data_IF_714264724268
#
_entry.id   IF_714264724268
#
_cell.length_a   1.000
_cell.length_b   1.000
_cell.length_c   1.000
_cell.angle_alpha   90.00
_cell.angle_beta   90.00
_cell.angle_gamma   90.00
#
_symmetry.space_group_name_H-M   'P 1'
#
loop_
_entity.id
_entity.type
_entity.pdbx_description
1 polymer ?
#
# COMPACT_ATOMS: atom_id res chain seq x y z
N UNK A 1 -16.67 -71.83 3.52
CA UNK A 1 -17.28 -71.24 4.10
C UNK A 1 -16.67 -70.24 4.86
N UNK A 2 -16.57 -68.95 4.24
CA UNK A 2 -16.02 -67.68 4.64
C UNK A 2 -17.15 -67.08 4.96
N UNK A 3 -16.67 -66.56 6.76
CA UNK A 3 -17.35 -65.66 7.18
C UNK A 3 -17.41 -63.97 7.02
N UNK A 4 -19.46 -63.48 6.75
CA UNK A 4 -19.00 -62.73 6.46
C UNK A 4 -19.04 -61.40 7.42
N UNK A 5 -18.08 -60.14 7.62
CA UNK A 5 -18.27 -59.54 8.57
C UNK A 5 -19.23 -58.63 8.10
N UNK A 6 -20.12 -57.97 8.93
CA UNK A 6 -21.24 -57.18 9.20
C UNK A 6 -20.33 -56.08 9.48
N UNK A 7 -20.86 -54.94 8.30
CA UNK A 7 -20.49 -52.98 8.74
C UNK A 7 -21.35 -52.59 9.51
N UNK A 8 -21.05 -51.91 10.90
CA UNK A 8 -22.10 -50.86 11.54
C UNK A 8 -21.82 -50.17 11.27
N UNK A 9 -22.88 -48.88 10.67
CA UNK A 9 -23.31 -47.89 10.60
C UNK A 9 -23.67 -46.82 11.78
N UNK A 10 -22.68 -46.23 11.86
CA UNK A 10 -22.08 -45.01 12.69
C UNK A 10 -23.16 -43.75 12.59
N UNK A 11 -24.77 -43.48 13.11
CA UNK A 11 -25.35 -42.38 12.44
C UNK A 11 -24.78 -41.26 13.48
N UNK A 12 -24.06 -40.01 13.11
CA UNK A 12 -23.84 -38.98 13.80
C UNK A 12 -25.35 -38.25 14.27
N UNK A 13 -25.50 -38.46 15.88
CA UNK A 13 -26.41 -37.43 16.14
C UNK A 13 -25.96 -35.50 15.72
N UNK A 14 -26.28 -34.90 15.45
CA UNK A 14 -26.17 -33.18 15.22
C UNK A 14 -26.83 -32.68 16.61
N UNK A 15 -25.75 -32.73 17.77
CA UNK A 15 -26.54 -32.46 19.52
C UNK A 15 -26.32 -30.58 18.63
N UNK A 16 -27.52 -28.93 18.70
CA UNK A 16 -27.34 -28.04 18.75
C UNK A 16 -27.75 -27.70 19.87
N UNK A 17 -26.44 -27.06 20.61
CA UNK A 17 -26.44 -25.99 21.88
C UNK A 17 -26.75 -25.27 21.42
N UNK A 18 -28.68 -24.90 22.00
CA UNK A 18 -28.53 -23.07 22.22
C UNK A 18 -27.79 -22.88 23.28
N UNK A 19 -27.57 -21.29 22.68
CA UNK A 19 -26.62 -20.29 23.76
C UNK A 19 -27.63 -19.61 24.32
N UNK A 20 -27.60 -19.52 25.67
CA UNK A 20 -28.80 -18.66 26.78
C UNK A 20 -28.16 -17.03 25.79
N UNK A 21 -29.49 -16.62 25.53
CA UNK A 21 -29.57 -15.49 25.85
C UNK A 21 -29.43 -14.04 26.98
N UNK A 22 -28.01 -14.31 27.34
CA UNK A 22 -27.73 -13.00 28.36
C UNK A 22 -27.63 -11.85 27.66
N UNK A 23 -29.10 -10.81 28.46
CA UNK A 23 -29.45 -9.43 28.17
C UNK A 23 -28.10 -8.58 28.44
N UNK A 24 -27.43 -7.57 27.40
CA UNK A 24 -26.16 -6.97 27.90
C UNK A 24 -26.66 -5.84 29.10
N UNK A 25 -26.12 -5.76 30.16
CA UNK A 25 -26.22 -5.42 31.32
C UNK A 25 -25.47 -4.28 30.97
N UNK A 26 -25.77 -3.14 30.50
CA UNK A 26 -24.88 -1.79 30.24
C UNK A 26 -24.59 -0.91 31.55
N UNK A 27 -23.51 -1.26 31.80
CA UNK A 27 -23.00 -0.32 33.37
C UNK A 27 -22.73 1.06 32.92
N UNK A 28 -22.89 1.64 32.94
CA UNK A 28 -22.56 3.23 32.47
C UNK A 28 -21.25 3.89 33.66
N UNK A 29 -19.74 3.45 33.10
CA UNK A 29 -18.49 3.56 33.84
C UNK A 29 -18.86 5.63 32.80
N UNK A 30 -18.90 6.31 34.13
CA UNK A 30 -18.75 7.64 33.94
C UNK A 30 -17.02 7.38 34.00
N UNK A 31 -16.22 7.79 32.73
CA UNK A 31 -15.09 8.42 32.60
C UNK A 31 -14.91 9.78 33.05
N UNK A 32 -14.28 10.22 34.08
CA UNK A 32 -13.51 11.38 34.19
C UNK A 32 -12.78 11.83 33.36
N UNK A 33 -12.82 12.28 32.03
CA UNK A 33 -12.11 12.60 31.37
C UNK A 33 -10.87 14.06 31.53
N UNK A 34 -10.11 13.74 32.36
CA UNK A 34 -8.58 14.99 33.04
C UNK A 34 -8.31 15.32 31.56
N UNK A 35 -8.61 16.14 30.81
CA UNK A 35 -8.01 16.60 30.08
C UNK A 35 -6.62 17.82 30.78
N UNK A 36 -5.33 16.78 30.72
CA UNK A 36 -4.27 17.90 31.22
C UNK A 36 -3.97 18.53 29.89
N UNK A 37 -4.03 20.10 30.18
CA UNK A 37 -3.73 20.36 28.83
C UNK A 37 -2.31 20.77 29.34
N UNK A 38 -1.04 19.88 28.77
CA UNK A 38 0.60 19.61 28.85
C UNK A 38 0.64 20.92 27.70
N UNK A 39 1.32 22.05 28.12
CA UNK A 39 1.72 23.36 27.48
C UNK A 39 2.99 22.51 26.69
N UNK A 40 3.30 22.38 25.57
CA UNK A 40 4.56 22.28 25.10
C UNK A 40 5.08 23.59 24.65
N UNK A 41 6.08 23.77 26.16
CA UNK A 41 6.98 25.06 24.66
C UNK A 41 7.64 24.63 23.61
N UNK A 42 7.17 25.21 22.51
CA UNK A 42 8.03 24.83 21.41
C UNK A 42 9.52 25.75 21.74
N UNK A 43 10.87 25.41 22.12
CA UNK A 43 12.08 25.93 21.85
C UNK A 43 12.12 25.52 20.67
N UNK A 44 12.05 27.21 19.72
CA UNK A 44 13.25 27.13 18.60
C UNK A 44 14.43 26.76 18.45
N UNK A 45 14.68 25.24 18.53
CA UNK A 45 16.17 24.85 18.03
C UNK A 45 16.41 25.21 16.22
N UNK A 46 16.53 26.37 16.33
CA UNK A 46 17.81 26.53 15.03
C UNK A 46 18.75 25.99 14.70
N UNK A 47 18.67 24.46 14.10
CA UNK A 47 19.61 24.00 13.66
C UNK A 47 19.71 23.76 11.97
N UNK A 48 20.88 25.00 11.97
CA UNK A 48 21.32 24.71 10.10
C UNK A 48 22.18 23.29 10.04
N UNK A 49 21.79 22.61 9.62
CA UNK A 49 22.69 21.05 8.90
C UNK A 49 22.82 21.32 7.62
N UNK A 50 24.02 21.66 6.80
CA UNK A 50 24.22 21.04 6.13
C UNK A 50 24.01 19.84 4.77
N UNK A 51 23.64 20.45 3.48
CA UNK A 51 23.63 19.38 2.45
C UNK A 51 24.26 18.44 2.42
N UNK A 52 24.93 17.38 2.54
CA UNK A 52 25.25 16.08 2.20
C UNK A 52 24.24 15.24 1.04
N UNK A 53 24.93 15.74 -0.36
CA UNK A 53 23.50 15.20 -1.20
C UNK A 53 24.88 13.21 -1.53
N UNK A 54 24.25 12.29 -0.69
CA UNK A 54 24.61 11.24 -0.83
C UNK A 54 23.98 10.93 -2.34
N UNK A 55 24.68 11.05 -3.48
CA UNK A 55 23.66 10.48 -4.78
C UNK A 55 23.78 8.79 -4.55
N UNK A 56 23.13 8.13 -4.26
CA UNK A 56 22.93 6.74 -4.20
C UNK A 56 22.07 6.30 -6.01
N UNK A 57 23.29 6.49 -6.21
CA UNK A 57 23.12 5.68 -7.56
C UNK A 57 22.58 4.70 -8.00
N UNK A 58 21.31 4.42 -7.62
CA UNK A 58 20.48 2.75 -8.07
C UNK A 58 20.94 2.13 -9.76
N UNK A 59 21.63 1.75 -9.66
CA UNK A 59 21.67 0.71 -10.68
C UNK A 59 20.36 0.59 -11.62
N UNK A 60 20.87 1.38 -13.01
CA UNK A 60 19.75 0.84 -14.11
C UNK A 60 19.31 -0.84 -14.16
N UNK A 61 18.02 -0.66 -13.87
CA UNK A 61 16.86 -1.45 -14.46
C UNK A 61 16.89 -2.10 -16.02
N UNK A 62 18.33 -2.26 -16.35
CA UNK A 62 18.54 -2.34 -17.54
C UNK A 62 17.39 -3.57 -18.57
N UNK A 63 16.47 -2.88 -18.71
CA UNK A 63 15.14 -4.24 -19.53
C UNK A 63 16.19 -4.75 -20.82
N UNK A 64 16.51 -5.95 -20.42
CA UNK A 64 17.16 -6.46 -21.71
C UNK A 64 16.17 -6.68 -22.61
N UNK A 65 15.93 -5.44 -23.37
CA UNK A 65 15.31 -5.66 -24.92
C UNK A 65 15.95 -6.67 -25.95
N UNK A 66 16.09 -7.78 -25.44
CA UNK A 66 16.34 -8.74 -26.92
C UNK A 66 16.11 -8.43 -28.12
N UNK A 67 16.52 -7.25 -29.06
CA UNK A 67 16.31 -6.71 -30.21
C UNK A 67 16.47 -7.81 -31.52
N UNK A 68 14.50 -8.54 -31.35
CA UNK A 68 14.46 -8.66 -32.76
C UNK A 68 14.05 -7.85 -33.45
N UNK A 69 14.50 -7.76 -34.40
CA UNK A 69 14.07 -6.94 -35.97
C UNK A 69 12.71 -7.04 -36.23
N UNK A 70 11.71 -5.47 -36.36
CA UNK A 70 10.38 -6.15 -36.99
C UNK A 70 10.59 -5.80 -38.19
N UNK A 71 11.22 -7.34 -38.67
CA UNK A 71 11.02 -7.21 -40.34
C UNK A 71 9.66 -7.55 -41.16
N UNK A 72 8.94 -5.90 -41.39
CA UNK A 72 7.53 -6.42 -42.08
C UNK A 72 7.80 -7.20 -43.43
N UNK A 73 7.11 -8.31 -43.91
CA UNK A 73 6.46 -8.23 -44.91
C UNK A 73 5.52 -9.61 -44.96
N UNK A 74 4.15 -9.40 -45.72
CA UNK A 74 3.41 -10.54 -46.27
C UNK A 74 3.04 -11.80 -45.66
N UNK A 75 1.59 -11.98 -45.19
CA UNK A 75 0.42 -12.42 -45.19
C UNK A 75 0.93 -13.62 -46.09
N UNK A 76 1.20 -14.94 -45.79
CA UNK A 76 0.89 -16.13 -46.31
C UNK A 76 0.29 -17.18 -45.08
N UNK A 77 -1.27 -17.18 -45.37
CA UNK A 77 -1.44 -18.51 -44.54
C UNK A 77 -1.27 -19.76 -45.01
N UNK A 78 0.01 -20.51 -44.42
CA UNK A 78 0.49 -22.14 -44.30
C UNK A 78 0.38 -22.09 -42.93
N UNK A 79 -0.67 -23.25 -42.50
CA UNK A 79 -0.67 -23.32 -41.48
C UNK A 79 0.55 -24.17 -41.04
N UNK A 80 1.61 -24.33 -40.91
CA UNK A 80 2.64 -24.84 -40.48
C UNK A 80 2.87 -25.75 -38.93
N UNK A 81 2.48 -26.85 -38.76
CA UNK A 81 2.77 -27.24 -37.48
C UNK A 81 3.79 -26.94 -37.58
N UNK A 82 4.51 -26.39 -36.89
CA UNK A 82 6.00 -26.08 -36.06
C UNK A 82 6.02 -27.01 -35.32
N UNK A 83 6.81 -27.84 -35.79
CA UNK A 83 7.29 -28.97 -34.59
C UNK A 83 8.73 -28.29 -34.29
N UNK A 84 8.32 -27.77 -33.06
CA UNK A 84 9.42 -26.69 -32.53
C UNK A 84 10.30 -27.89 -32.16
N UNK A 85 11.17 -28.18 -32.51
CA UNK A 85 12.20 -28.84 -32.72
C UNK A 85 13.37 -28.04 -31.85
N UNK A 86 13.45 -28.20 -30.64
CA UNK A 86 13.51 -27.09 -29.76
C UNK A 86 15.25 -26.70 -30.03
N UNK A 87 15.35 -25.70 -30.13
CA UNK A 87 16.99 -25.61 -30.45
C UNK A 87 18.15 -25.68 -29.46
N UNK A 88 18.90 -26.95 -29.14
CA UNK A 88 19.87 -27.30 -28.43
C UNK A 88 21.01 -26.34 -28.96
N UNK A 89 21.24 -25.33 -27.54
CA UNK A 89 22.49 -24.59 -26.93
C UNK A 89 23.92 -25.63 -26.37
N UNK A 90 24.87 -25.33 -26.65
CA UNK A 90 25.82 -25.90 -25.82
C UNK A 90 26.24 -24.63 -25.34
N UNK A 91 26.32 -24.89 -23.63
CA UNK A 91 26.74 -23.98 -22.96
C UNK A 91 27.91 -24.97 -22.03
N UNK A 92 29.25 -24.80 -22.18
CA UNK A 92 30.44 -25.08 -21.46
C UNK A 92 30.59 -26.48 -22.66
N UNK A 93 29.86 -26.83 -23.49
CA UNK A 93 30.02 -28.42 -24.38
C UNK A 93 28.82 -29.23 -23.44
N UNK A 94 28.11 -29.16 -22.94
CA UNK A 94 26.82 -29.42 -22.32
C UNK A 94 25.56 -29.08 -23.12
N UNK A 95 24.91 -29.68 -23.39
CA UNK A 95 23.17 -29.66 -24.86
C UNK A 95 22.43 -29.53 -23.37
N UNK A 96 22.15 -28.20 -23.52
CA UNK A 96 21.19 -27.28 -22.82
C UNK A 96 20.03 -26.47 -24.18
N UNK A 97 18.47 -26.37 -23.62
CA UNK A 97 17.45 -25.73 -24.78
C UNK A 97 18.49 -24.23 -24.67
N UNK A 98 18.36 -23.51 -25.86
CA UNK A 98 19.05 -22.43 -26.52
C UNK A 98 18.51 -21.37 -25.65
N UNK A 99 17.02 -21.70 -25.51
CA UNK A 99 16.48 -20.57 -24.28
C UNK A 99 17.41 -19.90 -22.83
N UNK A 100 17.81 -21.25 -22.54
CA UNK A 100 18.65 -20.89 -21.09
C UNK A 100 20.07 -20.71 -20.93
N UNK A 101 20.56 -20.85 -22.18
CA UNK A 101 22.24 -20.39 -22.72
C UNK A 101 22.30 -19.06 -21.69
N UNK A 102 21.60 -17.93 -22.16
CA UNK A 102 21.89 -16.03 -21.80
C UNK A 102 21.50 -16.50 -20.07
N UNK A 103 20.82 -17.39 -19.55
CA UNK A 103 20.21 -17.37 -17.85
C UNK A 103 21.78 -18.51 -17.61
N UNK A 104 22.04 -19.32 -18.02
CA UNK A 104 23.22 -19.86 -17.14
C UNK A 104 24.69 -19.12 -17.44
N UNK A 105 24.67 -18.21 -17.99
CA UNK A 105 25.90 -17.15 -18.32
C UNK A 105 25.87 -16.13 -17.43
N UNK A 106 24.32 -15.80 -16.61
CA UNK A 106 24.16 -15.09 -16.21
C UNK A 106 24.76 -15.84 -14.92
N UNK A 107 23.57 -16.70 -14.33
CA UNK A 107 24.25 -17.54 -13.19
C UNK A 107 25.60 -17.85 -12.67
N UNK A 108 26.44 -18.32 -13.69
CA UNK A 108 27.57 -18.45 -13.42
C UNK A 108 28.46 -17.42 -13.62
N UNK A 109 28.19 -16.06 -14.11
CA UNK A 109 29.21 -14.88 -13.57
C UNK A 109 28.53 -14.23 -12.66
N UNK A 110 27.67 -14.94 -11.31
CA UNK A 110 27.23 -14.05 -10.14
C UNK A 110 27.17 -15.03 -8.81
N UNK A 111 27.38 -16.34 -9.38
CA UNK A 111 27.56 -17.12 -8.58
C UNK A 111 28.36 -18.48 -8.95
N UNK A 112 29.86 -18.42 -9.23
CA UNK A 112 30.19 -19.39 -9.94
C UNK A 112 30.62 -20.69 -9.15
N UNK A 113 30.96 -20.42 -8.26
CA UNK A 113 30.66 -21.29 -6.93
C UNK A 113 29.97 -22.24 -6.97
N UNK A 114 28.56 -22.37 -7.42
CA UNK A 114 27.50 -22.82 -7.88
C UNK A 114 27.68 -24.31 -8.45
N UNK A 115 28.72 -23.72 -9.76
CA UNK A 115 29.08 -24.47 -10.95
C UNK A 115 30.53 -25.37 -10.61
N UNK A 116 31.34 -24.99 -9.48
CA UNK A 116 32.14 -25.87 -9.37
C UNK A 116 31.78 -27.99 -9.27
N UNK A 117 30.64 -27.75 -8.67
CA UNK A 117 30.17 -29.06 -8.27
C UNK A 117 29.69 -29.73 -10.01
N UNK A 118 29.70 -28.75 -11.02
CA UNK A 118 29.17 -29.17 -12.06
C UNK A 118 30.52 -29.85 -13.05
N UNK A 119 31.83 -30.21 -12.26
CA UNK A 119 33.05 -30.08 -13.36
C UNK A 119 33.12 -31.81 -12.91
N UNK A 120 32.26 -32.44 -12.83
CA UNK A 120 32.32 -33.90 -12.51
C UNK A 120 32.25 -35.07 -14.09
N UNK A 121 32.58 -35.66 -14.12
CA UNK A 121 33.35 -36.74 -15.34
C UNK A 121 32.27 -36.99 -16.21
N UNK A 122 31.07 -36.75 -15.99
CA UNK A 122 29.70 -37.87 -16.74
C UNK A 122 28.94 -36.77 -16.80
N UNK A 123 29.21 -36.03 -17.82
CA UNK A 123 28.63 -35.95 -19.12
C UNK A 123 26.92 -35.43 -19.20
N UNK A 124 26.05 -36.39 -18.83
CA UNK A 124 24.77 -36.85 -19.14
C UNK A 124 24.25 -36.21 -17.89
N UNK A 125 25.23 -36.91 -16.24
CA UNK A 125 24.49 -36.04 -15.37
C UNK A 125 24.68 -35.03 -15.13
N UNK A 126 25.85 -33.70 -15.56
CA UNK A 126 25.66 -32.59 -15.48
C UNK A 126 24.53 -32.22 -16.90
N UNK A 127 24.32 -32.38 -17.68
CA UNK A 127 23.37 -31.58 -18.41
C UNK A 127 21.82 -32.10 -18.09
N UNK A 128 21.54 -33.45 -17.69
CA UNK A 128 20.18 -33.39 -16.45
C UNK A 128 20.09 -32.46 -15.31
N UNK A 129 21.05 -32.17 -14.71
CA UNK A 129 21.17 -30.84 -13.77
C UNK A 129 20.92 -29.47 -14.17
N UNK A 130 21.64 -29.10 -15.52
CA UNK A 130 21.76 -27.85 -16.00
C UNK A 130 20.11 -27.90 -16.03
N UNK A 131 19.44 -28.62 -17.26
CA UNK A 131 18.14 -28.77 -17.58
C UNK A 131 17.23 -28.52 -16.52
N UNK A 132 17.54 -29.46 -15.34
CA UNK A 132 16.14 -29.40 -14.40
C UNK A 132 16.18 -27.91 -13.53
N UNK A 133 17.48 -27.56 -13.43
CA UNK A 133 18.48 -25.86 -12.68
C UNK A 133 17.40 -24.69 -13.32
N UNK A 134 17.52 -25.06 -15.05
CA UNK A 134 17.01 -23.92 -15.87
C UNK A 134 15.40 -24.24 -15.99
N UNK A 135 15.00 -25.59 -15.70
CA UNK A 135 13.42 -25.37 -15.60
C UNK A 135 12.43 -24.91 -14.25
N UNK A 136 13.73 -25.06 -13.49
CA UNK A 136 13.02 -24.86 -12.10
C UNK A 136 13.24 -23.21 -12.10
N UNK A 137 14.29 -22.90 -12.44
CA UNK A 137 14.24 -21.00 -12.74
C UNK A 137 12.85 -21.00 -13.20
N UNK A 138 12.96 -20.70 -14.51
CA UNK A 138 12.25 -20.44 -15.53
C UNK A 138 10.50 -20.82 -14.52
N UNK A 139 10.46 -22.12 -14.22
CA UNK A 139 8.96 -22.16 -13.46
C UNK A 139 9.19 -20.91 -12.57
N UNK A 140 9.97 -20.95 -11.07
CA UNK A 140 10.19 -19.86 -11.01
C UNK A 140 9.63 -18.36 -11.06
N UNK A 141 10.46 -18.20 -12.12
CA UNK A 141 10.26 -16.67 -13.19
C UNK A 141 8.20 -16.67 -13.09
N UNK A 142 7.81 -17.85 -13.56
CA UNK A 142 6.79 -17.66 -14.44
C UNK A 142 5.69 -18.13 -13.07
N UNK A 143 6.29 -18.23 -11.58
CA UNK A 143 4.91 -18.22 -10.58
C UNK A 143 4.91 -16.70 -10.72
N UNK A 144 4.20 -16.00 -10.96
CA UNK A 144 3.99 -14.53 -10.57
C UNK A 144 3.36 -14.47 -9.68
N UNK A 145 5.08 -14.22 -8.57
CA UNK A 145 5.14 -13.50 -7.36
C UNK A 145 3.84 -12.28 -6.96
N UNK A 146 3.24 -11.52 -8.46
CA UNK A 146 2.32 -10.65 -8.30
C UNK A 146 1.44 -10.56 -8.21
N UNK A 147 0.96 -12.33 -7.85
CA UNK A 147 -0.75 -12.13 -7.52
C UNK A 147 -1.59 -11.96 -6.01
N UNK A 148 -0.59 -12.49 -5.25
CA UNK A 148 -0.76 -11.63 -3.56
C UNK A 148 0.00 -10.40 -3.48
N UNK A 149 1.07 -10.26 -4.02
CA UNK A 149 1.45 -8.03 -4.28
C UNK A 149 0.43 -7.66 -4.60
N UNK A 150 -0.30 -7.99 -5.83
CA UNK A 150 -1.24 -7.01 -6.46
C UNK A 150 -2.68 -6.65 -5.76
N UNK A 151 -2.94 -7.95 -5.41
CA UNK A 151 -4.24 -8.03 -4.65
C UNK A 151 -3.91 -6.76 -3.48
N UNK A 152 -3.02 -7.20 -2.56
CA UNK A 152 -2.10 -6.38 -1.62
C UNK A 152 -2.18 -4.82 -1.82
N UNK A 153 -1.43 -4.25 -3.37
CA UNK A 153 -1.53 -3.30 -4.09
C UNK A 153 -3.10 -2.27 -4.53
N UNK A 154 -3.66 -3.66 -4.95
CA UNK A 154 -5.01 -2.86 -5.31
C UNK A 154 -5.84 -2.37 -4.32
N UNK A 155 -5.70 -3.36 -3.07
CA UNK A 155 -6.14 -3.08 -1.54
C UNK A 155 -5.64 -1.33 -1.13
N UNK A 156 -4.58 -1.31 -1.02
CA UNK A 156 -3.78 0.21 -0.70
C UNK A 156 -4.49 0.90 -1.35
N UNK A 157 -4.52 0.47 -3.00
CA UNK A 157 -5.38 2.11 -3.85
C UNK A 157 -6.69 2.44 -3.52
N UNK A 158 -7.36 1.53 -2.98
CA UNK A 158 -8.75 1.21 -2.24
C UNK A 158 -8.64 2.25 -1.77
N UNK A 159 -8.16 2.36 -0.25
CA UNK A 159 -7.97 2.71 1.43
C UNK A 159 -7.36 3.92 0.62
N UNK A 160 -6.50 4.11 -0.60
CA UNK A 160 -6.16 6.18 -0.64
C UNK A 160 -7.35 6.84 -1.55
N UNK A 161 -8.28 6.28 -1.95
CA UNK A 161 -9.00 6.84 -2.77
C UNK A 161 -10.18 6.64 -1.65
N UNK A 162 -10.26 6.12 -0.92
CA UNK A 162 -11.35 6.07 0.24
C UNK A 162 -10.70 7.45 1.57
N UNK A 163 -9.35 7.62 1.60
CA UNK A 163 -9.15 8.60 2.28
C UNK A 163 -9.24 10.20 1.29
N UNK A 164 -8.92 9.91 0.19
CA UNK A 164 -8.96 11.68 -0.61
C UNK A 164 -10.30 11.65 -0.50
N UNK A 165 -11.53 10.93 -0.72
CA UNK A 165 -12.62 11.32 -0.89
C UNK A 165 -13.11 11.64 0.72
N UNK A 166 -12.51 11.15 2.02
CA UNK A 166 -12.71 11.97 3.15
C UNK A 166 -12.20 13.00 3.59
N UNK A 167 -11.46 13.26 2.81
CA UNK A 167 -10.50 15.02 2.84
C UNK A 167 -11.04 15.59 1.98
N UNK A 168 -11.97 15.59 0.77
CA UNK A 168 -12.38 16.51 0.04
C UNK A 168 -14.09 17.15 0.64
N UNK A 169 -14.75 15.86 1.22
CA UNK A 169 -15.87 16.04 2.21
C UNK A 169 -15.18 17.02 3.84
N UNK A 170 -14.35 16.86 3.86
CA UNK A 170 -13.65 17.73 5.30
C UNK A 170 -13.36 19.43 4.66
N UNK A 171 -12.30 19.07 3.41
CA UNK A 171 -12.37 20.65 2.67
C UNK A 171 -13.85 21.39 2.80
N UNK A 172 -14.63 20.47 1.94
CA UNK A 172 -15.89 20.95 2.08
C UNK A 172 -16.27 21.59 3.05
N UNK A 173 -16.67 21.28 4.47
CA UNK A 173 -17.29 21.27 5.50
C UNK A 173 -15.91 22.60 6.04
N UNK A 174 -15.11 22.86 5.95
CA UNK A 174 -14.24 23.79 6.36
C UNK A 174 -14.84 24.94 5.59
N UNK A 175 -14.94 24.91 4.33
CA UNK A 175 -15.64 26.20 3.47
C UNK A 175 -17.09 26.77 4.33
N UNK A 176 -17.43 25.32 4.48
CA UNK A 176 -19.28 26.08 4.60
C UNK A 176 -18.81 26.86 5.98
N UNK A 177 -18.34 26.45 7.10
CA UNK A 177 -17.83 26.89 8.78
C UNK A 177 -17.38 28.14 8.25
N UNK A 178 -16.10 28.58 7.29
CA UNK A 178 -15.69 29.54 7.12
C UNK A 178 -16.92 30.55 6.78
N UNK A 179 -17.47 30.14 5.68
CA UNK A 179 -18.89 31.33 5.17
C UNK A 179 -19.51 31.67 6.58
N UNK A 180 -20.09 30.66 7.17
CA UNK A 180 -21.15 30.81 8.05
C UNK A 180 -20.35 32.11 9.57
N UNK A 181 -19.02 31.58 10.03
CA UNK A 181 -18.38 32.45 10.28
C UNK A 181 -18.49 34.03 9.93
N UNK A 182 -18.39 33.92 8.47
CA UNK A 182 -17.48 35.06 7.79
C UNK A 182 -19.56 36.38 7.91
N UNK A 183 -20.42 35.36 7.58
CA UNK A 183 -22.12 36.27 7.98
C UNK A 183 -22.10 36.57 9.02
N UNK A 184 -21.96 35.57 10.14
CA UNK A 184 -21.79 35.79 11.69
C UNK A 184 -21.44 37.44 11.84
N UNK A 185 -19.90 37.26 11.55
CA UNK A 185 -19.16 38.46 11.28
C UNK A 185 -19.62 39.62 10.72
N UNK A 186 -20.27 39.50 9.47
CA UNK A 186 -21.01 40.43 9.02
C UNK A 186 -22.21 41.21 9.70
N UNK A 187 -23.12 40.01 10.33
CA UNK A 187 -24.23 40.15 10.65
C UNK A 187 -23.98 41.22 12.24
N UNK A 188 -22.53 41.03 13.03
CA UNK A 188 -22.00 41.46 14.44
C UNK A 188 -22.27 43.17 13.76
N UNK A 189 -21.42 43.12 12.79
CA UNK A 189 -20.96 44.47 12.32
C UNK A 189 -22.03 45.85 12.21
N UNK A 190 -23.10 44.97 11.35
CA UNK A 190 -24.06 45.57 11.30
C UNK A 190 -25.21 45.99 12.61
N UNK A 191 -25.36 44.77 13.35
CA UNK A 191 -25.86 45.53 14.64
C UNK A 191 -25.22 46.36 15.51
N UNK A 192 -23.80 46.14 15.85
CA UNK A 192 -23.18 47.01 16.03
C UNK A 192 -23.55 48.88 15.23
N UNK A 193 -23.47 48.76 14.24
CA UNK A 193 -23.37 50.08 13.44
C UNK A 193 -25.55 50.51 13.89
N UNK A 194 -26.13 49.76 14.14
CA UNK A 194 -27.94 49.93 14.65
C UNK A 194 -27.60 50.02 16.14
N UNK A 195 -26.58 49.88 16.81
CA UNK A 195 -26.70 50.40 17.98
C UNK A 195 -25.95 51.56 18.09
N UNK A 196 -24.84 52.08 17.60
CA UNK A 196 -24.43 53.23 17.46
C UNK A 196 -25.05 54.39 16.50
N UNK A 197 -26.12 53.80 16.03
CA UNK A 197 -27.21 54.69 15.57
C UNK A 197 -28.00 55.55 16.39
N UNK A 198 -28.27 54.03 17.40
CA UNK A 198 -29.70 54.58 18.55
C UNK A 198 -29.11 55.19 19.35
N UNK A 199 -27.86 54.85 20.25
CA UNK A 199 -27.11 55.85 21.53
C UNK A 199 -26.18 56.12 20.86
N UNK A 200 -25.26 56.85 20.07
CA UNK A 200 -24.68 57.67 19.97
C UNK A 200 -23.19 57.34 20.41
N UNK A 201 -22.60 57.75 21.47
CA UNK A 201 -21.34 57.69 21.80
C UNK A 201 -21.19 56.60 22.91
N UNK A 202 -22.38 56.97 23.17
CA UNK A 202 -22.90 55.69 24.53
C UNK A 202 -22.90 54.80 24.41
N UNK A 203 -23.05 54.25 22.70
CA UNK A 203 -23.07 52.79 22.32
C UNK A 203 -22.13 52.05 21.97
N UNK A 204 -21.08 52.67 21.67
CA UNK A 204 -19.67 52.39 21.89
C UNK A 204 -18.90 52.10 23.04
N UNK A 205 -19.08 53.11 24.01
CA UNK A 205 -19.00 52.61 25.81
C UNK A 205 -19.34 51.31 26.21
N UNK A 206 -20.94 50.68 25.73
CA UNK A 206 -21.34 49.50 26.70
C UNK A 206 -20.27 48.46 25.49
N UNK A 207 -20.40 48.84 24.31
CA UNK A 207 -19.94 47.29 23.31
C UNK A 207 -18.29 47.34 23.76
N UNK A 208 -17.28 47.91 23.79
CA UNK A 208 -16.17 47.96 24.57
C UNK A 208 -16.22 47.05 25.96
N UNK A 209 -17.33 46.64 26.96
CA UNK A 209 -17.80 46.48 28.06
C UNK A 209 -17.08 47.34 29.53
N UNK A 210 -16.96 48.52 28.75
CA UNK A 210 -16.42 49.46 30.22
C UNK A 210 -17.34 49.87 31.19
N UNK A 211 -18.33 49.44 31.55
CA UNK A 211 -19.79 49.88 31.90
C UNK A 211 -19.27 50.24 33.76
N UNK A 212 -18.33 49.70 34.29
CA UNK A 212 -17.58 49.71 35.28
C UNK A 212 -16.80 51.18 35.55
N UNK A 213 -16.14 52.12 34.44
CA UNK A 213 -15.46 52.92 34.49
C UNK A 213 -15.74 54.03 35.03
N UNK A 214 -17.16 54.66 35.02
CA UNK A 214 -17.64 55.98 34.87
C UNK A 214 -18.51 56.19 36.13
N UNK A 215 -18.90 54.67 36.81
CA UNK A 215 -19.76 54.41 37.60
C UNK A 215 -18.93 55.00 38.83
N UNK A 216 -18.07 54.73 39.59
CA UNK A 216 -16.95 54.80 40.72
C UNK A 216 -16.38 56.45 40.35
N UNK A 217 -16.47 57.52 41.20
CA UNK A 217 -15.76 58.82 41.04
C UNK A 217 -14.33 58.13 42.29
N UNK A 218 -13.17 58.34 41.35
CA UNK A 218 -11.97 58.01 41.83
C UNK A 218 -11.79 58.59 43.30
N UNK A 219 -11.11 58.12 44.09
CA UNK A 219 -10.86 59.32 45.77
C UNK A 219 -10.40 60.38 45.64
#
# INVERSE_FOLDING_TARGET
MIPRTAAASVRAQNVVIEEPLEAPTKVFIDSENSNEIVCVDTVDMGVQEEHVVQNSEVHDDRIIRCVGAPVKEIVNDRVSSSGKKSDIGLWHGHEVKSEFVCLLDHIINKYPETFEHFATKNKELCTMKLNMLCTTVNNFIKIPMTEPLLSELHAIDCHIDDAKSSLEDLQFRIVDTKTKLQNLQTLRDEKMEEIQKAFGTMGTSLAVGNIGDDLLPGP
#
